data_IF_000969425551
#
_entry.id   IF_000969425551
#
_cell.length_a   1.000
_cell.length_b   1.000
_cell.length_c   1.000
_cell.angle_alpha   90.00
_cell.angle_beta   90.00
_cell.angle_gamma   90.00
#
_symmetry.space_group_name_H-M   'P 1'
#
loop_
_entity.id
_entity.type
_entity.pdbx_description
1 polymer ?
#
# COMPACT_ATOMS: atom_id res chain seq x y z
N UNK A 1 -40.94 -7.66 11.38
CA UNK A 1 -40.22 -7.75 10.69
C UNK A 1 -38.78 -7.28 11.07
N UNK A 2 -37.92 -8.54 11.51
CA UNK A 2 -36.45 -7.69 11.96
C UNK A 2 -35.71 -7.06 11.13
N UNK A 3 -35.00 -5.84 11.50
CA UNK A 3 -33.90 -5.69 10.41
C UNK A 3 -33.46 -6.74 10.37
N UNK A 4 -32.52 -6.85 8.95
CA UNK A 4 -31.95 -7.17 8.38
C UNK A 4 -29.99 -6.96 9.38
N UNK A 5 -29.71 -8.49 10.15
CA UNK A 5 -27.97 -7.56 10.49
C UNK A 5 -26.92 -7.20 9.04
N UNK A 6 -27.36 -7.07 8.72
CA UNK A 6 -26.57 -6.36 7.49
C UNK A 6 -27.11 -4.77 7.39
N UNK A 7 -27.71 -4.34 7.91
CA UNK A 7 -28.78 -3.01 8.15
C UNK A 7 -27.51 -2.32 8.66
N UNK A 8 -26.76 -2.59 9.67
CA UNK A 8 -26.17 -1.63 10.63
C UNK A 8 -24.37 -1.88 9.64
N UNK A 9 -24.16 -0.67 9.59
CA UNK A 9 -22.63 -0.38 8.76
C UNK A 9 -21.61 -1.16 9.53
N UNK A 10 -21.62 -0.45 11.28
CA UNK A 10 -20.47 -0.40 11.89
C UNK A 10 -20.29 -2.26 12.19
N UNK A 11 -21.57 -2.95 12.33
CA UNK A 11 -21.32 -4.32 12.68
C UNK A 11 -21.15 -5.06 11.22
N UNK A 12 -21.37 -4.59 9.97
CA UNK A 12 -21.03 -5.13 9.05
C UNK A 12 -19.53 -4.86 8.44
N UNK A 13 -18.92 -3.63 8.87
CA UNK A 13 -17.60 -3.21 9.01
C UNK A 13 -16.61 -4.17 9.57
N UNK A 14 -17.11 -4.39 10.95
CA UNK A 14 -16.35 -4.81 11.68
C UNK A 14 -16.37 -6.49 11.70
N UNK A 15 -17.05 -7.39 11.54
CA UNK A 15 -17.09 -8.84 10.27
C UNK A 15 -15.82 -8.69 9.27
N UNK A 16 -16.03 -7.81 8.14
CA UNK A 16 -15.27 -7.71 6.84
C UNK A 16 -13.75 -7.84 7.77
N UNK A 17 -13.33 -6.48 9.06
CA UNK A 17 -12.35 -6.40 9.00
C UNK A 17 -11.98 -7.89 9.63
N UNK A 18 -12.30 -7.78 10.83
CA UNK A 18 -11.76 -9.30 11.61
C UNK A 18 -11.59 -10.24 10.50
N UNK A 19 -12.42 -10.67 9.49
CA UNK A 19 -11.99 -11.95 8.24
C UNK A 19 -10.96 -11.10 7.76
N UNK A 20 -10.32 -9.86 7.20
CA UNK A 20 -9.46 -9.42 6.95
C UNK A 20 -7.82 -9.38 7.50
N UNK A 21 -7.99 -9.11 8.92
CA UNK A 21 -7.24 -9.51 9.83
C UNK A 21 -6.63 -10.67 10.06
N UNK A 22 -7.86 -11.63 10.02
CA UNK A 22 -7.64 -13.37 10.09
C UNK A 22 -6.74 -13.91 8.57
N UNK A 23 -6.90 -13.39 7.59
CA UNK A 23 -6.36 -13.68 6.36
C UNK A 23 -7.18 -14.31 5.65
N UNK A 24 -8.80 -14.17 5.90
CA UNK A 24 -9.26 -15.09 5.56
C UNK A 24 -10.66 -13.57 4.24
N UNK A 25 -9.12 -13.93 2.76
CA UNK A 25 -9.78 -13.29 1.77
C UNK A 25 -10.98 -13.73 1.13
N UNK A 26 -11.06 -14.79 1.33
CA UNK A 26 -12.29 -15.60 0.69
C UNK A 26 -13.87 -15.23 1.23
N UNK A 27 -13.82 -15.52 3.16
CA UNK A 27 -14.55 -14.83 3.78
C UNK A 27 -14.71 -12.95 3.32
N UNK A 28 -13.71 -12.20 3.79
CA UNK A 28 -14.09 -11.30 3.42
C UNK A 28 -15.14 -10.68 1.55
N UNK A 29 -14.72 -11.95 0.92
CA UNK A 29 -15.48 -11.59 -0.71
C UNK A 29 -16.57 -11.79 -0.35
N UNK A 30 -17.04 -13.16 -0.04
CA UNK A 30 -18.03 -13.63 0.72
C UNK A 30 -19.16 -12.89 1.60
N UNK A 31 -18.71 -12.44 1.98
CA UNK A 31 -19.65 -11.53 2.71
C UNK A 31 -19.84 -9.77 2.61
N UNK A 32 -18.83 -9.20 1.72
CA UNK A 32 -18.92 -8.28 1.39
C UNK A 32 -19.98 -7.89 0.01
N UNK A 33 -19.87 -9.65 -0.72
CA UNK A 33 -20.85 -9.03 -1.66
C UNK A 33 -22.28 -9.90 -1.48
N UNK A 34 -22.56 -10.13 -0.37
CA UNK A 34 -23.81 -10.63 0.49
C UNK A 34 -24.23 -9.21 0.84
N UNK A 35 -23.33 -8.29 1.80
CA UNK A 35 -23.50 -6.86 2.48
C UNK A 35 -23.69 -6.18 0.95
N UNK A 36 -23.75 -6.52 0.11
CA UNK A 36 -23.74 -4.94 -1.26
C UNK A 36 -24.71 -4.33 -1.58
N UNK A 37 -25.68 -5.58 -1.25
CA UNK A 37 -27.26 -5.02 -1.41
C UNK A 37 -28.03 -3.84 -0.17
N UNK A 38 -27.48 -3.95 0.57
CA UNK A 38 -27.70 -3.17 2.27
C UNK A 38 -26.98 -2.19 1.61
N UNK A 39 -25.44 -1.91 1.44
CA UNK A 39 -24.81 -0.98 1.51
C UNK A 39 -24.86 0.15 0.76
N UNK A 40 -25.46 -0.93 -0.50
CA UNK A 40 -25.96 0.25 -1.59
C UNK A 40 -27.05 1.05 -1.74
N UNK A 41 -28.20 0.63 -0.81
CA UNK A 41 -29.19 1.40 -0.86
C UNK A 41 -29.58 2.43 0.57
N UNK A 42 -28.68 1.97 1.12
CA UNK A 42 -28.24 3.35 2.37
C UNK A 42 -27.38 4.27 2.10
N UNK A 43 -27.70 6.02 2.64
CA UNK A 43 -26.64 6.83 2.57
C UNK A 43 -25.30 6.48 2.98
N UNK A 44 -24.20 6.79 1.72
CA UNK A 44 -22.88 6.88 2.05
C UNK A 44 -22.69 7.23 3.46
N UNK A 45 -22.09 6.01 4.50
CA UNK A 45 -21.25 6.21 5.69
C UNK A 45 -19.91 5.89 5.65
N UNK A 46 -18.73 6.77 6.49
CA UNK A 46 -17.39 5.65 6.08
C UNK A 46 -17.12 4.44 6.50
N UNK A 47 -18.33 3.69 7.29
CA UNK A 47 -17.94 2.24 7.41
C UNK A 47 -17.98 1.31 6.36
N UNK A 48 -18.87 1.69 5.18
CA UNK A 48 -19.27 0.94 3.95
C UNK A 48 -17.97 1.19 2.81
N UNK A 49 -17.41 2.94 3.37
CA UNK A 49 -16.30 2.62 2.01
C UNK A 49 -15.66 2.48 2.29
N UNK A 50 -15.09 2.20 3.84
CA UNK A 50 -14.05 1.28 4.27
C UNK A 50 -14.00 0.00 3.98
N UNK A 51 -15.31 -0.95 4.51
CA UNK A 51 -15.29 -2.28 4.01
C UNK A 51 -15.76 -2.09 2.71
N UNK A 52 -15.62 -1.93 1.26
CA UNK A 52 -15.51 -1.77 -0.01
C UNK A 52 -13.79 -2.23 -0.43
N UNK A 53 -13.61 -0.94 0.42
CA UNK A 53 -11.76 -0.65 0.57
C UNK A 53 -11.18 -1.96 0.67
N UNK A 54 -11.74 -2.65 1.95
CA UNK A 54 -10.97 -3.85 2.25
C UNK A 54 -11.71 -5.26 1.32
N UNK A 55 -12.74 -5.13 0.88
CA UNK A 55 -13.30 -5.94 0.46
C UNK A 55 -12.24 -6.15 -1.29
N UNK A 56 -12.31 -4.92 -1.57
CA UNK A 56 -11.40 -4.60 -2.81
C UNK A 56 -9.60 -5.21 -2.79
N UNK A 57 -9.04 -5.03 -1.69
CA UNK A 57 -7.88 -5.51 -1.09
C UNK A 57 -8.13 -7.02 -0.86
N UNK A 58 -8.70 -8.02 -0.57
CA UNK A 58 -9.19 -8.68 -0.37
C UNK A 58 -9.40 -9.83 -1.83
N UNK A 59 -9.75 -9.11 -2.35
CA UNK A 59 -10.41 -9.43 -3.97
C UNK A 59 -9.36 -9.69 -4.66
N UNK A 60 -8.04 -8.80 -4.68
CA UNK A 60 -6.72 -8.21 -4.95
C UNK A 60 -6.11 -9.68 -4.67
N UNK A 61 -5.96 -9.80 -3.30
CA UNK A 61 -4.94 -11.24 -2.66
C UNK A 61 -5.18 -12.31 -3.59
N UNK A 62 -6.72 -12.40 -4.26
CA UNK A 62 -7.24 -13.68 -4.61
C UNK A 62 -6.45 -13.46 -6.30
N UNK A 63 -6.53 -12.57 -6.67
CA UNK A 63 -6.01 -12.26 -8.15
C UNK A 63 -7.31 -12.37 -8.94
N UNK A 64 -9.06 -12.00 -8.64
CA UNK A 64 -9.83 -11.75 -9.15
C UNK A 64 -10.19 -10.63 -10.23
N UNK A 65 -9.10 -10.47 -11.27
CA UNK A 65 -9.17 -9.43 -11.63
C UNK A 65 -10.44 -8.27 -11.84
N UNK A 66 -11.16 -8.52 -12.59
CA UNK A 66 -12.48 -7.83 -12.91
C UNK A 66 -13.39 -7.01 -11.37
N UNK A 67 -12.97 -8.20 -10.55
CA UNK A 67 -13.69 -7.88 -9.24
C UNK A 67 -12.83 -6.76 -9.21
N UNK A 68 -11.75 -6.32 -8.77
CA UNK A 68 -11.18 -5.53 -8.11
C UNK A 68 -11.38 -4.53 -8.34
N UNK A 69 -11.87 -3.87 -9.83
CA UNK A 69 -12.32 -2.67 -10.45
C UNK A 69 -13.43 -2.45 -10.08
N UNK A 70 -14.17 -3.32 -9.55
CA UNK A 70 -16.04 -3.35 -9.02
C UNK A 70 -15.88 -2.56 -7.72
N UNK A 71 -14.74 -3.07 -6.85
CA UNK A 71 -14.89 -2.90 -6.02
C UNK A 71 -14.23 -1.45 -5.50
N UNK A 72 -13.26 -1.24 -6.61
CA UNK A 72 -12.49 -0.22 -5.96
C UNK A 72 -13.87 1.19 -6.56
N UNK A 73 -14.18 0.99 -7.35
CA UNK A 73 -15.29 2.19 -7.81
C UNK A 73 -16.15 1.93 -6.75
N UNK A 74 -16.75 1.28 -6.24
CA UNK A 74 -17.05 1.36 -5.03
C UNK A 74 -16.85 2.17 -3.84
N UNK A 75 -15.71 1.31 -3.43
CA UNK A 75 -15.03 2.44 -2.24
C UNK A 75 -14.26 3.50 -2.55
N UNK A 76 -14.44 4.47 -3.69
CA UNK A 76 -13.45 5.50 -4.38
C UNK A 76 -14.73 5.99 -3.96
N UNK A 77 -16.02 6.23 -5.14
CA UNK A 77 -17.56 6.55 -4.67
C UNK A 77 -18.16 7.07 -3.62
N UNK A 78 -18.04 5.96 -2.59
CA UNK A 78 -18.41 6.31 -1.29
C UNK A 78 -17.12 7.05 -0.34
N UNK A 79 -15.62 6.83 -0.59
CA UNK A 79 -15.02 8.43 0.25
C UNK A 79 -15.33 9.28 -0.27
N UNK A 80 -15.83 9.59 -1.96
CA UNK A 80 -15.88 11.22 -2.72
C UNK A 80 -17.13 11.60 -1.43
N UNK A 81 -18.23 10.82 -1.51
CA UNK A 81 -19.45 11.23 -0.66
C UNK A 81 -19.71 11.36 1.00
N UNK A 82 -18.67 10.72 1.18
CA UNK A 82 -18.33 10.67 2.62
C UNK A 82 -17.87 11.98 2.89
N UNK A 83 -16.80 12.56 1.79
CA UNK A 83 -15.83 13.38 2.24
C UNK A 83 -14.11 13.00 2.45
N UNK A 84 -14.47 11.53 2.99
CA UNK A 84 -12.91 10.92 3.39
C UNK A 84 -11.83 10.96 2.39
N UNK A 85 -11.34 12.26 2.39
CA UNK A 85 -9.79 12.38 1.52
C UNK A 85 -8.92 11.78 1.15
N UNK A 86 -8.83 10.89 2.50
CA UNK A 86 -7.57 9.67 2.48
C UNK A 86 -7.75 8.55 2.69
N UNK A 87 -8.98 8.33 2.20
CA UNK A 87 -9.71 7.04 1.23
C UNK A 87 -9.91 7.46 -0.13
N UNK A 88 -10.27 8.43 -0.92
CA UNK A 88 -10.12 8.98 -1.99
C UNK A 88 -8.61 8.35 -2.08
N UNK A 89 -7.59 9.08 -1.49
CA UNK A 89 -6.09 8.86 -1.90
C UNK A 89 -5.74 7.43 -1.69
N UNK A 90 -5.85 6.73 -0.56
CA UNK A 90 -6.13 5.07 -0.51
C UNK A 90 -6.28 4.56 -2.28
N UNK A 91 -7.19 5.17 -2.78
CA UNK A 91 -7.98 4.31 -3.99
C UNK A 91 -7.08 5.03 -5.06
N UNK A 92 -6.49 6.06 -5.17
CA UNK A 92 -5.42 6.73 -6.10
C UNK A 92 -4.29 5.58 -6.11
N UNK A 93 -3.98 5.64 -4.77
CA UNK A 93 -2.87 4.70 -4.15
C UNK A 93 -2.86 3.04 -5.08
N UNK A 94 -4.31 2.50 -4.84
CA UNK A 94 -4.15 1.50 -5.36
C UNK A 94 -4.68 1.12 -7.06
N UNK A 95 -4.72 2.19 -7.83
CA UNK A 95 -4.97 2.46 -9.09
C UNK A 95 -3.29 2.31 -9.73
N UNK A 96 -2.54 3.35 -9.25
CA UNK A 96 -1.20 3.40 -9.62
C UNK A 96 -0.76 2.36 -9.70
N UNK A 97 -0.63 1.63 -8.41
CA UNK A 97 -0.15 -0.02 -8.33
C UNK A 97 -0.69 -1.16 -9.13
N UNK A 98 -1.94 -1.18 -9.35
CA UNK A 98 -2.74 -1.48 -10.67
C UNK A 98 -1.80 -1.17 -12.04
N UNK A 99 -2.07 -0.27 -12.55
CA UNK A 99 -1.10 0.01 -13.78
C UNK A 99 0.14 -0.44 -13.49
N UNK A 100 1.24 -0.58 -12.93
CA UNK A 100 2.43 -0.57 -12.81
C UNK A 100 2.47 -2.34 -13.28
N UNK A 101 1.40 -3.20 -12.56
CA UNK A 101 1.50 -4.47 -12.66
C UNK A 101 0.51 -4.63 -14.01
N UNK A 102 -0.16 -3.46 -14.70
CA UNK A 102 -0.37 -3.72 -16.37
C UNK A 102 0.51 -3.81 -16.68
N UNK A 103 1.37 -2.73 -16.41
CA UNK A 103 2.51 -2.44 -17.43
C UNK A 103 3.41 -3.54 -17.44
N UNK A 104 3.70 -4.38 -16.14
CA UNK A 104 4.49 -5.84 -15.89
C UNK A 104 3.78 -6.85 -16.42
N UNK A 105 2.94 -7.07 -17.25
CA UNK A 105 2.07 -8.18 -17.51
C UNK A 105 1.97 -8.69 -16.17
N UNK A 106 0.99 -8.60 -15.72
CA UNK A 106 0.53 -9.17 -13.64
C UNK A 106 1.78 -9.82 -13.18
N UNK A 107 2.72 -10.06 -13.25
CA UNK A 107 3.87 -9.87 -12.60
C UNK A 107 3.93 -11.90 -12.79
N UNK A 108 4.32 -12.86 -13.84
CA UNK A 108 4.70 -14.02 -14.01
C UNK A 108 6.19 -13.77 -13.80
N UNK A 109 7.25 -13.18 -14.21
CA UNK A 109 8.48 -13.37 -13.54
C UNK A 109 9.19 -12.78 -12.37
N UNK A 110 9.60 -13.57 -11.75
CA UNK A 110 11.07 -13.07 -10.65
C UNK A 110 10.43 -11.91 -9.57
N UNK A 111 10.48 -12.55 -8.27
CA UNK A 111 9.93 -11.40 -7.21
C UNK A 111 11.42 -10.49 -7.02
N UNK A 112 12.21 -10.06 -8.24
CA UNK A 112 13.30 -9.25 -8.14
C UNK A 112 13.29 -7.81 -8.76
N UNK A 113 13.54 -6.91 -8.13
CA UNK A 113 13.88 -5.17 -8.36
C UNK A 113 14.09 -4.92 -9.89
N UNK A 114 14.82 -6.19 -10.69
CA UNK A 114 15.08 -6.13 -12.14
C UNK A 114 14.22 -6.60 -13.16
N UNK A 115 13.25 -7.78 -12.55
CA UNK A 115 12.29 -8.09 -13.25
C UNK A 115 11.40 -6.78 -13.66
N UNK A 116 11.07 -5.87 -12.78
CA UNK A 116 9.82 -5.03 -12.22
C UNK A 116 10.19 -3.55 -13.50
N UNK A 117 9.67 -3.50 -14.58
CA UNK A 117 9.95 -2.50 -15.02
C UNK A 117 9.35 -0.94 -15.12
N UNK A 118 9.95 0.11 -14.58
CA UNK A 118 9.39 1.27 -14.23
C UNK A 118 7.88 1.79 -15.14
N UNK A 119 7.31 2.35 -14.17
CA UNK A 119 5.85 2.87 -14.97
C UNK A 119 5.99 4.40 -14.82
N UNK A 120 5.79 5.33 -16.22
CA UNK A 120 5.46 6.61 -15.84
C UNK A 120 4.34 6.79 -15.68
N UNK A 121 2.55 6.30 -16.32
CA UNK A 121 1.82 5.98 -16.26
C UNK A 121 1.34 5.92 -14.37
N UNK A 122 1.88 4.83 -13.77
CA UNK A 122 1.69 4.33 -12.43
C UNK A 122 2.15 5.90 -11.66
N UNK A 123 3.53 6.57 -11.95
CA UNK A 123 3.71 7.78 -11.22
C UNK A 123 2.71 8.92 -11.63
N UNK A 124 2.42 9.08 -12.72
CA UNK A 124 1.60 9.94 -13.11
C UNK A 124 0.28 10.04 -11.85
N UNK A 125 -0.33 8.70 -12.26
CA UNK A 125 -1.69 8.06 -11.16
C UNK A 125 -1.12 8.87 -9.79
N UNK A 126 -0.17 8.32 -9.20
CA UNK A 126 0.41 8.41 -7.82
C UNK A 126 0.49 10.11 -7.29
N UNK A 127 1.27 10.61 -8.30
CA UNK A 127 0.78 12.17 -8.21
C UNK A 127 0.17 12.81 -7.49
N UNK A 128 -0.99 12.27 -8.50
CA UNK A 128 -2.68 12.81 -8.35
C UNK A 128 -3.20 12.61 -6.32
N UNK A 129 -2.18 11.90 -5.67
CA UNK A 129 -2.56 12.32 -4.16
C UNK A 129 -2.22 13.29 -3.89
N UNK A 130 -1.64 14.20 -4.33
CA UNK A 130 -0.73 15.27 -4.00
C UNK A 130 -1.43 16.30 -2.98
N UNK A 131 -2.35 16.64 -3.89
CA UNK A 131 -3.93 17.43 -3.14
C UNK A 131 -4.51 16.85 -1.83
N UNK A 132 -4.12 15.60 -1.69
CA UNK A 132 -5.08 15.18 -0.44
C UNK A 132 -3.90 14.91 0.52
N UNK A 133 -2.49 15.01 0.42
CA UNK A 133 -1.61 14.63 1.58
C UNK A 133 -0.91 16.03 2.13
N UNK A 134 -1.31 17.30 1.45
CA UNK A 134 -0.94 18.63 1.31
C UNK A 134 -2.13 19.30 1.71
N UNK A 135 -3.33 18.77 2.08
CA UNK A 135 -4.40 19.20 2.47
C UNK A 135 -4.73 18.78 3.92
N UNK A 136 -5.78 19.28 5.00
CA UNK A 136 -6.22 19.41 6.39
C UNK A 136 -7.08 17.40 6.47
N UNK A 137 -6.53 17.01 7.19
CA UNK A 137 -6.74 15.79 7.76
C UNK A 137 -8.38 15.30 7.21
N UNK A 138 -9.31 14.17 6.91
CA UNK A 138 -10.78 14.47 7.39
C UNK A 138 -11.32 14.36 8.31
N UNK A 139 -10.31 14.04 9.33
CA UNK A 139 -11.23 13.92 10.98
C UNK A 139 -11.37 12.30 10.86
N UNK A 140 -11.45 11.78 10.17
CA UNK A 140 -12.30 10.50 10.12
C UNK A 140 -10.98 8.87 9.91
N UNK A 141 -11.51 8.50 11.37
CA UNK A 141 -10.34 6.77 11.78
C UNK A 141 -11.64 6.33 12.39
N UNK A 142 -12.03 4.76 11.85
CA UNK A 142 -12.65 4.02 12.46
C UNK A 142 -12.04 2.78 12.31
N UNK A 143 -10.90 2.80 13.06
CA UNK A 143 -9.97 1.49 13.29
C UNK A 143 -8.98 1.57 13.09
N UNK A 144 -7.82 0.37 12.77
CA UNK A 144 -6.76 0.46 12.75
C UNK A 144 -6.31 0.11 11.66
N UNK A 145 -7.33 -0.05 10.47
CA UNK A 145 -7.12 0.23 9.19
C UNK A 145 -7.03 1.08 8.37
N UNK A 146 -7.97 1.71 8.96
CA UNK A 146 -8.00 2.64 8.15
C UNK A 146 -6.89 4.14 7.38
N UNK A 147 -7.67 4.41 6.57
CA UNK A 147 -6.62 5.40 5.70
C UNK A 147 -6.46 6.56 6.74
N UNK A 148 -5.27 6.95 7.37
CA UNK A 148 -5.39 8.24 7.77
C UNK A 148 -4.49 9.40 7.11
N UNK A 149 -4.27 10.37 7.44
CA UNK A 149 -4.01 11.34 6.97
C UNK A 149 -1.82 11.32 6.95
N UNK A 150 -1.53 10.50 7.96
CA UNK A 150 -0.10 10.53 8.71
C UNK A 150 0.09 9.34 7.70
N UNK A 151 -0.42 8.09 7.55
CA UNK A 151 -0.16 6.89 6.74
C UNK A 151 -0.46 6.98 5.26
N UNK A 152 -1.47 7.53 4.91
CA UNK A 152 -1.60 8.18 3.78
C UNK A 152 -0.12 9.09 3.37
N UNK A 153 0.53 10.21 3.49
CA UNK A 153 1.30 10.86 3.37
C UNK A 153 2.62 10.07 3.16
N UNK A 154 2.97 9.31 4.31
CA UNK A 154 3.94 8.56 4.72
C UNK A 154 3.99 7.41 3.37
N UNK A 155 3.15 6.32 2.95
CA UNK A 155 2.76 5.51 1.91
C UNK A 155 2.75 6.40 0.72
N UNK A 156 2.25 7.65 0.04
CA UNK A 156 2.75 8.28 -0.86
C UNK A 156 4.31 8.55 -1.20
N UNK A 157 4.69 8.90 0.02
CA UNK A 157 6.25 9.12 -0.03
C UNK A 157 7.29 8.00 -0.35
N UNK A 158 6.46 6.72 0.37
CA UNK A 158 7.17 5.68 -0.07
C UNK A 158 6.93 4.96 -1.70
N UNK A 159 6.07 5.02 -1.99
CA UNK A 159 5.86 4.86 -3.40
C UNK A 159 6.19 5.80 -4.62
N UNK A 160 5.57 6.83 -4.29
CA UNK A 160 6.38 7.61 -5.08
C UNK A 160 7.87 7.87 -4.93
N UNK A 161 8.61 7.38 -4.07
CA UNK A 161 10.25 7.26 -4.27
C UNK A 161 10.61 5.65 -5.20
N UNK A 162 9.99 4.35 -4.32
CA UNK A 162 9.87 3.52 -5.19
C UNK A 162 9.41 3.31 -6.86
N UNK A 163 8.82 3.99 -7.51
CA UNK A 163 8.17 4.14 -8.60
C UNK A 163 9.44 5.03 -9.24
N UNK A 164 9.70 6.38 -8.91
CA UNK A 164 11.04 6.82 -9.22
C UNK A 164 11.98 6.42 -9.54
N UNK A 165 12.39 5.77 -8.19
CA UNK A 165 13.68 4.69 -8.28
C UNK A 165 13.15 3.42 -9.37
N UNK A 166 12.69 2.84 -9.93
CA UNK A 166 12.34 1.92 -10.76
C UNK A 166 12.13 3.00 -12.29
N UNK A 167 12.44 4.23 -12.25
CA UNK A 167 12.32 4.96 -13.59
C UNK A 167 13.62 5.54 -13.44
N UNK A 168 15.02 4.84 -13.16
CA UNK A 168 15.95 5.60 -12.39
C UNK A 168 16.11 7.39 -11.93
N UNK A 169 15.06 7.66 -11.67
CA UNK A 169 14.71 9.00 -10.80
C UNK A 169 15.74 9.10 -9.51
N UNK A 170 16.77 8.77 -9.39
CA UNK A 170 17.45 8.54 -8.43
C UNK A 170 17.45 9.47 -7.22
N UNK A 171 17.92 10.81 -7.70
CA UNK A 171 17.87 11.83 -6.86
C UNK A 171 16.23 11.96 -6.29
N UNK A 172 15.64 11.91 -6.66
CA UNK A 172 14.38 12.37 -6.39
C UNK A 172 12.96 11.39 -5.85
N UNK A 173 13.61 9.80 -6.11
CA UNK A 173 13.76 8.89 -5.22
C UNK A 173 14.08 8.94 -3.82
N UNK A 174 15.20 8.89 -3.61
CA UNK A 174 15.82 9.84 -2.29
C UNK A 174 15.31 10.30 -1.62
N UNK A 175 15.20 11.99 -2.37
CA UNK A 175 14.35 12.76 -1.36
C UNK A 175 12.74 12.16 -0.58
N UNK A 176 12.15 11.35 -1.85
CA UNK A 176 10.74 10.70 -1.73
C UNK A 176 10.66 10.13 -0.17
N UNK A 177 11.96 8.98 -0.30
CA UNK A 177 12.28 8.21 0.43
C UNK A 177 12.99 8.99 2.49
N UNK A 178 13.46 9.74 2.10
CA UNK A 178 13.71 11.33 3.05
C UNK A 178 12.21 11.84 3.77
N UNK A 179 11.56 12.19 2.80
CA UNK A 179 10.53 12.63 3.14
C UNK A 179 9.81 11.40 3.92
N UNK A 180 9.44 10.02 3.53
CA UNK A 180 9.15 9.09 4.12
C UNK A 180 9.19 8.57 5.42
N UNK A 181 10.32 9.00 5.44
CA UNK A 181 11.34 8.56 6.95
C UNK A 181 11.03 9.60 8.17
N UNK A 182 10.76 10.77 7.72
CA UNK A 182 10.14 11.61 8.59
C UNK A 182 8.87 11.35 9.18
N UNK A 183 8.03 11.41 8.15
CA UNK A 183 6.49 10.68 8.54
C UNK A 183 6.71 9.03 8.83
N UNK A 184 7.84 8.41 8.95
CA UNK A 184 7.31 7.38 9.54
C UNK A 184 8.16 7.29 11.46
N UNK A 185 7.87 8.95 12.02
CA UNK A 185 8.93 9.29 12.95
C UNK A 185 7.65 8.41 13.97
N UNK A 186 8.08 6.99 14.91
CA UNK A 186 7.55 6.39 15.50
C UNK A 186 6.62 5.12 15.56
N UNK A 187 7.00 4.70 14.06
CA UNK A 187 6.17 3.96 13.43
C UNK A 187 7.52 3.00 13.21
N UNK A 188 8.68 2.28 14.03
CA UNK A 188 9.79 1.54 13.54
C UNK A 188 9.81 0.33 12.64
N UNK A 189 8.74 0.14 12.08
CA UNK A 189 8.17 -0.81 11.52
C UNK A 189 8.48 -0.35 10.24
N UNK A 190 7.63 1.10 10.13
CA UNK A 190 7.57 2.13 8.73
C UNK A 190 9.20 2.75 8.91
N UNK A 191 9.98 3.05 9.55
CA UNK A 191 11.36 3.34 9.79
C UNK A 191 11.89 2.67 9.00
N UNK A 192 12.40 1.21 9.22
CA UNK A 192 12.94 0.04 8.90
C UNK A 192 12.57 -0.48 7.21
N UNK A 193 11.96 -0.22 6.85
CA UNK A 193 11.04 -0.57 5.56
C UNK A 193 11.14 1.01 4.72
N UNK A 194 11.45 2.24 5.26
CA UNK A 194 11.53 3.37 4.39
C UNK A 194 13.34 3.24 4.34
N UNK A 195 13.77 3.08 5.32
CA UNK A 195 15.57 2.80 5.48
C UNK A 195 15.96 1.44 4.27
N UNK A 196 15.18 0.15 4.02
CA UNK A 196 15.56 -0.75 3.45
C UNK A 196 14.73 0.03 1.75
N UNK A 197 13.92 0.96 1.73
CA UNK A 197 13.69 1.51 0.41
C UNK A 197 15.16 1.96 -0.34
N UNK A 198 15.57 2.75 0.47
CA UNK A 198 16.71 4.04 0.68
C UNK A 198 17.97 3.02 -0.22
N UNK A 199 17.90 1.98 0.90
CA UNK A 199 19.35 1.29 0.18
C UNK A 199 19.15 0.51 -1.21
N UNK A 200 18.37 0.56 -1.47
CA UNK A 200 17.83 -0.10 -2.87
C UNK A 200 18.13 1.28 -3.91
N UNK A 201 17.75 2.51 -3.48
CA UNK A 201 17.88 3.64 -4.32
C UNK A 201 19.51 4.05 -4.04
N UNK A 202 20.45 4.05 -2.99
CA UNK A 202 21.67 3.43 -2.99
C UNK A 202 22.58 3.09 -4.14
N UNK A 203 22.02 1.35 -4.06
CA UNK A 203 22.58 0.27 -4.65
C UNK A 203 22.23 0.71 -6.18
N UNK A 204 20.86 0.94 -7.11
CA UNK A 204 20.66 1.68 -8.07
C UNK A 204 21.86 2.80 -8.56
N UNK A 205 21.95 3.68 -7.71
CA UNK A 205 22.55 4.71 -7.87
C UNK A 205 24.09 4.74 -7.87
N UNK A 206 24.82 3.19 -7.97
CA UNK A 206 25.92 2.90 -7.52
C UNK A 206 26.45 3.29 -6.59
N UNK A 207 25.86 3.62 -5.06
CA UNK A 207 26.86 3.79 -4.02
C UNK A 207 26.33 2.98 -2.92
N UNK A 208 27.47 1.51 -3.76
CA UNK A 208 26.92 0.14 -3.02
C UNK A 208 27.54 0.17 -1.12
N UNK A 209 28.32 1.13 -1.19
CA UNK A 209 29.04 0.81 0.46
C UNK A 209 27.68 1.45 1.51
N UNK A 210 26.99 2.61 0.57
CA UNK A 210 26.30 3.19 1.72
C UNK A 210 24.92 1.88 1.54
N UNK A 211 24.29 1.55 0.39
CA UNK A 211 23.22 0.65 0.12
C UNK A 211 23.52 -0.62 0.93
N UNK A 212 25.15 -1.16 1.61
CA UNK A 212 25.57 -2.19 2.36
C UNK A 212 24.89 -1.66 4.03
N UNK A 213 25.59 -0.22 4.35
CA UNK A 213 25.33 -0.16 5.29
C UNK A 213 23.74 -0.03 5.69
N UNK A 214 23.13 1.08 4.85
CA UNK A 214 21.81 1.21 5.12
C UNK A 214 20.68 0.19 5.88
N UNK A 215 21.45 -1.47 4.69
CA UNK A 215 20.73 -2.66 4.78
C UNK A 215 20.97 -3.33 6.04
N UNK A 216 21.78 -3.23 6.63
CA UNK A 216 22.18 -3.46 7.48
C UNK A 216 21.50 -2.91 8.75
N UNK A 217 21.37 -1.20 8.86
CA UNK A 217 20.51 -0.45 9.68
C UNK A 217 19.43 -1.33 9.20
N UNK A 218 18.46 -1.09 8.53
CA UNK A 218 17.03 -1.70 8.14
C UNK A 218 16.53 -3.28 8.79
N UNK A 219 17.81 -4.17 9.18
CA UNK A 219 17.66 -5.51 9.46
C UNK A 219 17.56 -4.96 10.84
N UNK A 220 18.67 -4.39 11.34
CA UNK A 220 18.71 -4.26 12.98
C UNK A 220 17.38 -3.85 13.32
N UNK A 221 16.30 -2.51 12.82
CA UNK A 221 15.36 -2.06 12.82
C UNK A 221 14.38 -2.91 13.08
N UNK A 222 14.32 -3.78 12.12
CA UNK A 222 13.28 -4.81 11.63
C UNK A 222 13.26 -5.82 12.67
N UNK A 223 14.40 -6.32 12.75
CA UNK A 223 14.53 -7.32 14.18
C UNK A 223 14.04 -7.44 15.47
N UNK A 224 14.60 -5.53 16.17
CA UNK A 224 13.93 -4.81 17.32
C UNK A 224 12.87 -5.37 17.44
N UNK A 225 11.60 -4.90 16.33
CA UNK A 225 10.16 -5.12 16.42
C UNK A 225 9.50 -6.07 15.45
N UNK A 226 10.19 -7.32 15.27
CA UNK A 226 9.99 -8.25 14.47
C UNK A 226 9.22 -8.44 13.58
N UNK A 227 9.48 -7.34 12.57
CA UNK A 227 8.95 -7.28 10.88
C UNK A 227 9.34 -8.11 9.81
N UNK A 228 9.70 -9.39 10.16
CA UNK A 228 9.55 -10.27 9.18
C UNK A 228 9.39 -9.98 7.70
N UNK A 229 8.84 -9.64 7.79
CA UNK A 229 8.21 -8.93 5.87
C UNK A 229 9.40 -7.97 5.37
N UNK A 230 9.96 -6.80 6.32
CA UNK A 230 11.27 -6.40 6.26
C UNK A 230 12.17 -7.00 6.17
N UNK A 231 12.45 -7.71 6.95
CA UNK A 231 13.71 -8.32 7.55
C UNK A 231 14.28 -9.10 6.46
N UNK A 232 13.80 -10.20 6.38
CA UNK A 232 13.48 -11.29 5.36
C UNK A 232 14.02 -10.84 3.78
N UNK A 233 13.34 -9.70 3.49
CA UNK A 233 14.07 -9.34 2.42
C UNK A 233 14.97 -8.43 2.14
N UNK A 234 15.24 -7.75 3.35
CA UNK A 234 16.49 -6.77 3.30
C UNK A 234 18.23 -7.81 3.66
N UNK A 235 18.04 -8.99 4.55
CA UNK A 235 18.97 -9.99 4.30
C UNK A 235 19.43 -10.62 2.88
N UNK A 236 18.27 -10.99 2.11
CA UNK A 236 18.42 -11.38 1.17
C UNK A 236 19.46 -10.34 -0.05
N UNK A 237 18.85 -9.29 0.34
CA UNK A 237 19.44 -8.13 -0.57
C UNK A 237 20.97 -7.87 0.33
N UNK A 238 20.89 -8.04 0.95
CA UNK A 238 22.52 -7.71 1.62
C UNK A 238 23.35 -8.47 1.39
N UNK A 239 23.11 -9.80 1.22
CA UNK A 239 23.85 -10.83 0.70
C UNK A 239 23.89 -11.31 -0.34
N UNK A 240 22.76 -10.67 -1.73
CA UNK A 240 23.25 -10.32 -2.57
C UNK A 240 23.97 -8.87 -2.84
N UNK A 241 23.61 -7.83 -2.45
CA UNK A 241 24.67 -6.85 -2.66
C UNK A 241 26.66 -7.03 -2.40
N UNK A 242 26.65 -7.60 -1.15
CA UNK A 242 27.90 -8.54 -0.80
C UNK A 242 28.45 -9.56 -2.01
N UNK A 243 27.56 -9.82 -2.85
CA UNK A 243 28.22 -11.08 -3.90
C UNK A 243 27.92 -10.25 -4.96
N UNK A 244 27.88 -8.62 -4.94
CA UNK A 244 28.15 -7.72 -6.42
C UNK A 244 27.07 -8.46 -7.13
N UNK A 245 25.72 -8.86 -6.68
CA UNK A 245 24.52 -9.53 -7.50
C UNK A 245 23.74 -8.32 -7.42
N UNK A 246 22.52 -8.27 -8.52
CA UNK A 246 21.66 -7.65 -8.88
C UNK A 246 19.67 -8.06 -8.41
N UNK A 247 20.40 -9.31 -8.10
CA UNK A 247 19.01 -9.95 -8.14
C UNK A 247 18.36 -10.01 -6.38
N UNK A 248 17.90 -8.42 -6.80
CA UNK A 248 17.48 -7.61 -5.17
C UNK A 248 15.86 -7.84 -4.82
N UNK A 249 15.20 -8.04 -4.14
CA UNK A 249 13.54 -8.02 -3.46
C UNK A 249 13.38 -6.60 -3.59
N UNK A 250 12.23 -6.16 -4.12
CA UNK A 250 11.56 -4.63 -3.47
C UNK A 250 10.89 -5.50 -2.02
N UNK A 251 10.59 -4.39 -1.39
CA UNK A 251 9.97 -4.22 -0.02
C UNK A 251 8.67 -3.83 -0.34
N UNK A 252 7.92 -3.14 -1.29
CA UNK A 252 6.69 -3.22 -1.78
C UNK A 252 6.10 -3.93 -2.38
N UNK A 253 4.92 -4.51 -1.83
CA UNK A 253 4.02 -5.80 -2.95
C UNK A 253 3.59 -5.00 -3.29
N UNK A 254 3.25 -5.27 -4.79
CA UNK A 254 2.67 -5.34 -6.00
C UNK A 254 1.67 -5.99 -5.99
#
# INVERSE_FOLDING_TARGET
MGSSPLADPSAVHRCIAELFDAGDFAGVGEFGSAAWGDMSRRSPVPHDAESCRLVMLATAQQGAGSAVEIWRVRAFSRFVLTGWHEGVAACIMSLAFARLSQDNDSYPAGRTLRSVQGSRGALDILDEMAPYVSREASGRDIGGQSPTRQRISRFYAEKRGFLLMLLSRHTEARESYDAALILAAGDARGEAKVVAGRALVAFQDGRIGEAIRETEVAIARASDVGAGDVRLPAIHNLEVMRAGGTALRPYEIL
#
